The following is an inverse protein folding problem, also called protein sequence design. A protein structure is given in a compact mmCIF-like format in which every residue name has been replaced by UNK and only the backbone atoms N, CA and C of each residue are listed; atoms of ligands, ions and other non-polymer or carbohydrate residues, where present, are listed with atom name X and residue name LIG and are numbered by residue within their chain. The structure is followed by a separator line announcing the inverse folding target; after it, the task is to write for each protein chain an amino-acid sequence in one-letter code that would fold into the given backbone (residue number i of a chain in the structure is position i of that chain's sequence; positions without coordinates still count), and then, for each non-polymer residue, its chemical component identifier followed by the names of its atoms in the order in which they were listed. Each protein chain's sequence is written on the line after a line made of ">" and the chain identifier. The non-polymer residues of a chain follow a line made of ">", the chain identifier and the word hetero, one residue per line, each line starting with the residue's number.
data_IF_214388877477
#
_entry.id   IF_214388877477
#
_cell.length_a   1.000
_cell.length_b   1.000
_cell.length_c   1.000
_cell.angle_alpha   90.00
_cell.angle_beta   90.00
_cell.angle_gamma   90.00
#
_symmetry.space_group_name_H-M   'P 1'
#
loop_
_entity.id
_entity.type
_entity.pdbx_description
1 polymer ?
#
# COMPACT_ATOMS: atom_id res chain seq x y z
N UNK A 1 42.79 2.96 11.78
CA UNK A 1 41.81 2.02 11.81
C UNK A 1 42.02 2.36 10.61
N UNK A 2 42.00 1.25 9.28
CA UNK A 2 42.12 0.91 8.16
C UNK A 2 40.60 1.56 7.30
N UNK A 3 40.77 1.74 5.76
CA UNK A 3 39.50 2.78 5.75
C UNK A 3 39.06 1.32 5.19
N UNK A 4 40.04 0.19 5.02
CA UNK A 4 39.32 -1.32 4.36
C UNK A 4 38.31 -2.15 5.13
N UNK A 5 38.39 -1.82 7.02
CA UNK A 5 37.67 -2.94 7.56
C UNK A 5 35.98 -1.65 7.96
N UNK A 6 35.97 -0.61 7.68
CA UNK A 6 34.63 -0.15 7.39
C UNK A 6 33.57 -0.41 6.62
N UNK A 7 34.38 0.11 5.05
CA UNK A 7 33.26 -0.94 4.21
C UNK A 7 33.32 -1.99 4.09
N UNK A 8 34.14 -3.10 4.55
CA UNK A 8 33.79 -4.86 4.55
C UNK A 8 32.22 -4.85 5.70
N UNK A 9 32.69 -4.01 6.34
CA UNK A 9 31.14 -4.10 7.30
C UNK A 9 30.16 -4.12 6.65
N UNK A 10 29.92 -2.76 5.97
CA UNK A 10 28.87 -1.92 5.39
C UNK A 10 28.35 -3.09 4.09
N UNK A 11 29.07 -3.79 3.47
CA UNK A 11 28.77 -4.69 2.35
C UNK A 11 28.04 -6.36 3.54
N UNK A 12 28.59 -6.33 4.01
CA UNK A 12 28.36 -8.00 4.56
C UNK A 12 26.79 -7.28 5.46
N UNK A 13 26.31 -5.94 5.62
CA UNK A 13 25.45 -6.01 6.40
C UNK A 13 23.94 -5.69 5.49
N UNK A 14 24.40 -4.93 4.03
CA UNK A 14 23.41 -5.15 3.23
C UNK A 14 23.36 -6.53 2.80
N UNK A 15 24.38 -7.35 2.13
CA UNK A 15 23.77 -8.74 1.81
C UNK A 15 22.84 -9.31 2.64
N UNK A 16 22.90 -9.41 4.32
CA UNK A 16 22.18 -10.00 5.28
C UNK A 16 20.39 -9.51 5.07
N UNK A 17 20.54 -8.16 4.60
CA UNK A 17 19.35 -7.59 4.66
C UNK A 17 18.52 -8.27 2.70
N UNK A 18 19.25 -8.28 2.29
CA UNK A 18 18.56 -8.87 0.61
C UNK A 18 18.38 -9.84 0.81
N UNK A 19 19.01 -10.62 1.61
CA UNK A 19 19.14 -12.42 1.55
C UNK A 19 17.97 -12.40 2.77
N UNK A 20 17.53 -11.70 3.37
CA UNK A 20 16.61 -11.89 4.66
C UNK A 20 15.25 -11.63 3.72
N UNK A 21 14.93 -10.44 2.76
CA UNK A 21 14.31 -10.31 1.42
C UNK A 21 13.69 -11.23 0.75
N UNK A 22 14.89 -12.01 -0.23
CA UNK A 22 14.91 -12.77 -1.05
C UNK A 22 14.23 -14.55 -0.18
N UNK A 23 14.67 -14.51 1.15
CA UNK A 23 13.97 -15.72 1.48
C UNK A 23 12.79 -15.62 2.01
N UNK A 24 11.98 -14.28 2.44
CA UNK A 24 10.85 -13.89 2.73
C UNK A 24 9.84 -14.17 1.78
N UNK A 25 9.80 -14.06 0.74
CA UNK A 25 9.70 -13.48 -0.45
C UNK A 25 9.62 -15.00 -1.39
N UNK A 26 10.75 -15.80 -0.73
CA UNK A 26 11.05 -16.86 -1.88
C UNK A 26 10.13 -17.97 -0.80
N UNK A 27 10.08 -18.33 0.32
CA UNK A 27 9.11 -18.88 1.19
C UNK A 27 7.50 -18.48 1.26
N UNK A 28 7.15 -17.30 1.28
CA UNK A 28 6.08 -16.82 0.88
C UNK A 28 5.53 -17.38 -0.26
N UNK A 29 6.20 -17.63 -1.62
CA UNK A 29 5.85 -18.17 -2.83
C UNK A 29 5.93 -19.49 -3.10
N UNK A 30 6.86 -20.10 -2.42
CA UNK A 30 7.03 -21.90 -2.22
C UNK A 30 5.76 -22.15 -1.11
N UNK A 31 5.28 -21.28 -0.23
CA UNK A 31 3.92 -21.56 0.66
C UNK A 31 2.90 -22.04 0.14
N UNK A 32 2.51 -20.78 -0.56
CA UNK A 32 1.82 -20.38 -1.75
C UNK A 32 1.60 -21.85 -2.42
N UNK A 33 2.32 -22.13 -3.57
CA UNK A 33 2.68 -22.95 -4.43
C UNK A 33 2.31 -24.40 -3.65
N UNK A 34 2.63 -24.45 -2.43
CA UNK A 34 2.85 -25.74 -1.71
C UNK A 34 1.22 -26.08 -0.92
N UNK A 35 0.17 -25.00 -0.81
CA UNK A 35 -1.06 -24.56 -0.73
C UNK A 35 -1.70 -24.98 -1.79
N UNK A 36 -1.54 -24.55 -3.29
CA UNK A 36 -2.33 -24.41 -4.44
C UNK A 36 -2.59 -25.95 -4.46
N UNK A 37 -1.05 -26.83 -5.25
CA UNK A 37 -0.79 -27.82 -4.78
C UNK A 37 -1.41 -29.32 -4.18
N UNK A 38 -1.32 -28.85 -2.51
CA UNK A 38 -2.15 -29.93 -1.76
C UNK A 38 -3.80 -29.46 -1.77
N UNK A 39 -4.13 -27.95 -2.12
CA UNK A 39 -5.96 -28.17 -2.03
C UNK A 39 -6.23 -28.39 -3.37
N UNK A 40 -5.61 -28.82 -4.71
CA UNK A 40 -5.70 -28.93 -6.16
C UNK A 40 -6.43 -27.57 -6.82
N UNK A 41 -6.18 -26.27 -6.23
CA UNK A 41 -7.02 -24.89 -6.52
C UNK A 41 -6.38 -24.19 -7.78
N UNK A 42 -5.25 -25.15 -8.57
CA UNK A 42 -5.08 -24.53 -10.06
C UNK A 42 -5.68 -24.17 -10.56
N UNK A 43 -7.06 -24.70 -10.87
CA UNK A 43 -7.65 -24.40 -11.77
C UNK A 43 -8.53 -23.20 -11.57
N UNK A 44 -8.55 -22.42 -10.26
CA UNK A 44 -8.89 -20.67 -10.18
C UNK A 44 -8.12 -19.96 -10.77
N UNK A 45 -6.65 -20.13 -11.78
CA UNK A 45 -6.14 -19.47 -12.66
C UNK A 45 -7.02 -19.14 -13.60
N UNK A 46 -7.80 -20.15 -14.21
CA UNK A 46 -8.59 -20.26 -15.70
C UNK A 46 -10.14 -19.41 -15.48
N UNK A 47 -10.49 -19.89 -14.42
CA UNK A 47 -11.70 -18.95 -13.78
C UNK A 47 -11.75 -17.67 -13.40
N UNK A 48 -10.93 -16.81 -12.84
CA UNK A 48 -9.95 -15.80 -11.73
C UNK A 48 -9.05 -15.29 -12.79
N UNK A 49 -8.41 -15.61 -14.27
CA UNK A 49 -7.51 -15.02 -15.31
C UNK A 49 -7.36 -13.06 -15.18
N UNK A 50 -8.25 -12.80 -15.54
CA UNK A 50 -8.94 -11.48 -14.70
C UNK A 50 -8.51 -10.42 -13.58
N UNK A 51 -8.70 -11.58 -13.14
CA UNK A 51 -7.92 -10.61 -11.64
C UNK A 51 -6.00 -10.71 -11.22
N UNK A 52 -5.59 -12.21 -11.75
CA UNK A 52 -4.04 -11.76 -12.42
C UNK A 52 -3.44 -11.20 -13.16
N UNK A 53 -4.41 -10.73 -14.28
CA UNK A 53 -3.92 -9.60 -15.36
C UNK A 53 -4.43 -8.12 -14.62
N UNK A 54 -5.22 -8.24 -13.97
CA UNK A 54 -5.51 -6.76 -13.11
C UNK A 54 -3.91 -6.21 -12.26
N UNK A 55 -4.11 -7.21 -11.39
CA UNK A 55 -2.57 -7.49 -10.53
C UNK A 55 -1.82 -7.08 -11.09
N UNK A 56 -1.35 -7.97 -13.05
CA UNK A 56 -0.15 -7.28 -13.31
C UNK A 56 0.32 -5.70 -13.33
N UNK A 57 -0.66 -5.11 -13.39
CA UNK A 57 -0.64 -3.91 -13.01
C UNK A 57 -0.65 -3.16 -11.60
N UNK A 58 -1.53 -3.85 -11.04
CA UNK A 58 -1.91 -3.42 -9.78
C UNK A 58 -0.79 -3.58 -8.81
N UNK A 59 -0.21 -4.67 -9.48
CA UNK A 59 0.89 -4.94 -8.35
C UNK A 59 2.40 -3.67 -8.50
N UNK A 60 2.77 -3.43 -9.39
CA UNK A 60 3.51 -2.68 -9.33
C UNK A 60 3.04 -1.25 -9.07
N UNK A 61 1.92 -0.45 -9.31
CA UNK A 61 1.31 0.48 -8.66
C UNK A 61 1.44 0.28 -7.31
N UNK A 62 1.32 -0.98 -6.47
CA UNK A 62 0.92 -0.72 -5.18
C UNK A 62 2.78 -0.74 -4.56
N UNK A 63 3.30 -1.08 -5.41
CA UNK A 63 4.93 -0.45 -4.69
C UNK A 63 5.59 1.20 -5.82
N UNK A 64 5.16 1.10 -6.28
CA UNK A 64 5.49 2.10 -7.30
C UNK A 64 4.37 3.61 -6.68
N UNK A 65 3.64 3.27 -6.50
CA UNK A 65 2.74 4.55 -6.08
C UNK A 65 2.11 4.58 -4.69
N UNK A 66 1.64 6.04 -4.26
CA UNK A 66 1.47 6.08 -2.56
C UNK A 66 -0.28 5.55 -2.80
N UNK A 67 -0.49 4.76 -3.78
CA UNK A 67 -2.21 4.14 -3.82
C UNK A 67 -2.50 2.95 -4.07
N UNK A 68 -1.25 1.67 -3.52
CA UNK A 68 -1.42 0.66 -3.72
C UNK A 68 -2.13 -0.05 -4.42
N UNK A 69 -2.09 -1.43 -4.55
CA UNK A 69 -2.72 -2.18 -5.58
C UNK A 69 -4.51 -2.19 -5.81
N UNK A 70 -4.57 -1.74 -4.45
CA UNK A 70 -6.20 -1.57 -3.88
C UNK A 70 -6.76 -0.74 -4.61
N UNK A 71 -5.95 0.48 -5.46
CA UNK A 71 -6.63 1.26 -6.12
C UNK A 71 -6.67 0.94 -8.03
N UNK A 72 -6.11 0.29 -8.46
CA UNK A 72 -6.36 -0.41 -9.56
C UNK A 72 -7.28 -1.55 -9.45
N UNK A 73 -7.40 -2.48 -8.24
CA UNK A 73 -8.17 -3.41 -8.13
C UNK A 73 -9.66 -3.12 -7.97
N UNK A 74 -9.63 -2.41 -6.64
CA UNK A 74 -11.12 -2.26 -6.16
C UNK A 74 -11.95 -0.81 -7.62
N UNK A 75 -11.62 -0.21 -8.45
CA UNK A 75 -12.50 0.69 -9.28
C UNK A 75 -12.95 -0.95 -10.84
N UNK A 76 -11.68 -1.67 -10.67
CA UNK A 76 -11.87 -2.89 -12.18
C UNK A 76 -12.86 -3.64 -11.32
N UNK A 77 -12.66 -4.11 -9.85
CA UNK A 77 -13.77 -5.03 -9.56
C UNK A 77 -15.45 -4.53 -9.29
N UNK A 78 -15.16 -3.40 -8.86
CA UNK A 78 -16.32 -2.76 -8.65
C UNK A 78 -17.33 -1.90 -9.81
N UNK A 79 -16.62 -1.90 -11.22
CA UNK A 79 -17.08 -0.60 -12.24
C UNK A 79 -17.08 -1.48 -13.00
N UNK A 80 -16.04 -2.44 -13.69
CA UNK A 80 -15.99 -3.59 -14.70
C UNK A 80 -16.41 -4.22 -14.36
N UNK A 81 -16.28 -5.08 -13.11
CA UNK A 81 -16.75 -6.71 -13.08
C UNK A 81 -18.32 -6.82 -12.38
N UNK A 82 -18.64 -5.44 -11.98
CA UNK A 82 -19.54 -5.39 -10.95
C UNK A 82 -19.79 -6.14 -9.44
N UNK A 83 -18.74 -6.67 -9.13
CA UNK A 83 -18.19 -7.30 -7.95
C UNK A 83 -18.66 -6.54 -6.71
N UNK A 84 -18.98 -7.23 -5.22
CA UNK A 84 -19.32 -6.38 -4.30
C UNK A 84 -18.38 -5.68 -3.73
N UNK A 85 -18.37 -4.27 -3.36
CA UNK A 85 -17.56 -3.58 -2.55
C UNK A 85 -17.15 -4.46 -1.28
N UNK A 86 -17.98 -5.34 -0.61
CA UNK A 86 -17.29 -6.12 0.34
C UNK A 86 -15.98 -6.46 -0.35
N UNK A 87 -16.47 -7.57 -1.17
CA UNK A 87 -15.18 -8.52 -1.58
C UNK A 87 -14.09 -7.56 -2.31
N UNK A 88 -14.77 -6.60 -2.65
CA UNK A 88 -13.16 -5.83 -3.37
C UNK A 88 -12.10 -5.30 -2.03
N UNK A 89 -12.90 -4.99 -1.15
CA UNK A 89 -12.14 -4.46 0.21
C UNK A 89 -11.19 -5.18 0.39
N UNK A 90 -12.08 -6.60 0.93
CA UNK A 90 -11.18 -7.89 1.51
C UNK A 90 -10.42 -8.67 0.63
N UNK A 91 -10.60 -8.40 -0.66
CA UNK A 91 -9.67 -8.44 -1.42
C UNK A 91 -8.18 -7.43 -1.47
N UNK A 92 -8.53 -6.15 -1.49
CA UNK A 92 -7.68 -5.15 -1.61
C UNK A 92 -6.91 -5.24 -0.28
N UNK A 93 -7.36 -5.84 0.93
CA UNK A 93 -6.71 -5.64 2.07
C UNK A 93 -5.69 -7.07 2.75
N UNK A 94 -6.68 -8.28 1.80
CA UNK A 94 -5.44 -9.64 1.43
C UNK A 94 -4.31 -9.29 0.79
N UNK A 95 -4.83 -8.65 -0.67
CA UNK A 95 -3.37 -8.99 -1.31
C UNK A 95 -2.62 -7.76 -1.31
N UNK A 96 -2.53 -6.73 -0.69
CA UNK A 96 -1.88 -5.39 0.06
C UNK A 96 -1.10 -6.18 1.47
N UNK A 97 -1.64 -7.20 2.26
CA UNK A 97 -0.78 -7.88 3.18
C UNK A 97 0.39 -8.43 2.65
N UNK A 98 0.12 -8.70 1.58
CA UNK A 98 1.20 -9.39 0.53
C UNK A 98 2.33 -8.85 -0.33
N UNK A 99 1.44 -7.91 -1.20
CA UNK A 99 1.99 -6.73 -2.36
C UNK A 99 2.76 -6.06 -1.35
N UNK A 100 2.16 -5.24 -0.55
CA UNK A 100 2.84 -4.15 -0.33
C UNK A 100 3.82 -4.53 1.05
N UNK A 101 3.86 -5.88 1.63
CA UNK A 101 4.88 -6.22 2.80
C UNK A 101 5.94 -6.38 2.10
N UNK A 102 5.36 -7.10 0.69
CA UNK A 102 7.12 -7.25 -0.25
C UNK A 102 7.51 -6.06 -0.03
N UNK A 103 7.27 -5.38 -0.81
CA UNK A 103 7.61 -3.97 -1.45
C UNK A 103 8.34 -3.19 -0.41
N UNK A 104 7.46 -3.29 1.15
CA UNK A 104 8.01 -2.92 1.91
C UNK A 104 9.33 -3.49 2.37
N UNK A 105 9.55 -4.66 2.68
CA UNK A 105 10.56 -4.97 2.63
C UNK A 105 11.95 -4.82 1.72
N UNK A 106 11.21 -4.86 0.31
CA UNK A 106 11.93 -4.29 -0.38
C UNK A 106 12.76 -2.44 -0.05
N UNK A 107 12.41 -2.19 0.37
CA UNK A 107 12.55 -0.67 0.83
C UNK A 107 13.47 -0.82 1.54
N UNK A 108 13.20 -1.45 2.66
CA UNK A 108 14.40 -1.51 4.32
C UNK A 108 15.48 -1.99 3.85
N UNK A 109 15.43 -3.26 2.80
CA UNK A 109 16.71 -4.23 2.45
C UNK A 109 17.36 -2.82 2.00
N UNK A 110 17.10 -2.68 0.65
CA UNK A 110 17.61 -1.10 -0.11
C UNK A 110 18.06 0.01 0.47
N UNK A 111 17.78 0.25 2.15
CA UNK A 111 17.74 1.48 2.65
C UNK A 111 16.76 2.56 1.75
N UNK A 112 15.56 2.56 1.45
CA UNK A 112 15.51 3.65 0.48
C UNK A 112 14.29 4.60 1.91
N UNK A 113 14.79 5.55 1.76
CA UNK A 113 14.31 6.78 2.80
C UNK A 113 13.22 6.77 3.18
N UNK A 114 12.98 6.87 4.43
CA UNK A 114 11.63 6.82 4.45
C UNK A 114 11.39 7.48 5.74
N UNK A 115 10.59 8.45 6.08
CA UNK A 115 10.44 9.32 7.50
C UNK A 115 9.63 8.80 8.85
N UNK A 116 10.79 7.72 9.26
CA UNK A 116 10.54 7.66 10.43
C UNK A 116 9.75 7.76 11.78
N UNK A 117 9.78 8.76 11.86
CA UNK A 117 9.15 9.59 13.05
C UNK A 117 7.37 9.88 12.18
N UNK A 118 7.67 9.86 11.38
CA UNK A 118 5.63 9.87 10.82
C UNK A 118 5.25 8.09 10.78
N UNK A 119 6.12 7.19 10.22
CA UNK A 119 6.04 5.79 10.52
C UNK A 119 5.42 5.29 11.63
N UNK A 120 6.09 5.27 12.93
CA UNK A 120 5.58 5.24 14.16
C UNK A 120 4.49 5.72 14.31
N UNK A 121 4.44 6.99 14.45
CA UNK A 121 3.30 7.82 14.76
C UNK A 121 2.18 7.31 13.51
N UNK A 122 1.95 7.33 12.39
CA UNK A 122 0.93 7.06 11.59
C UNK A 122 0.81 5.22 11.83
N UNK A 123 1.57 4.35 12.40
CA UNK A 123 1.49 3.40 12.49
C UNK A 123 -0.03 2.95 13.19
N UNK A 124 0.29 3.47 14.60
CA UNK A 124 -0.68 3.93 15.84
C UNK A 124 -1.83 4.31 15.56
N UNK A 125 -1.62 5.62 14.86
CA UNK A 125 -3.41 6.47 14.48
C UNK A 125 -3.55 4.75 13.17
N UNK A 126 -3.02 4.76 12.52
CA UNK A 126 -3.43 3.60 11.70
C UNK A 126 -4.43 2.40 12.28
N UNK A 127 -3.14 1.99 13.18
CA UNK A 127 -3.55 0.51 13.20
C UNK A 127 -5.07 0.72 14.27
N UNK A 128 -5.17 1.78 15.05
CA UNK A 128 -6.78 2.19 16.03
C UNK A 128 -7.44 2.72 15.20
N UNK A 129 -7.28 3.23 13.93
CA UNK A 129 -8.07 3.95 12.73
C UNK A 129 -9.02 2.55 12.25
N UNK A 130 -8.10 1.28 11.97
CA UNK A 130 -8.94 0.69 10.92
C UNK A 130 -9.42 -0.82 11.97
N UNK A 131 -9.09 -0.94 13.44
CA UNK A 131 -10.13 -1.81 14.14
C UNK A 131 -11.21 -0.87 14.23
N UNK A 132 -11.21 0.49 14.92
CA UNK A 132 -12.29 1.27 15.06
C UNK A 132 -13.37 1.56 13.75
N UNK A 133 -12.71 1.49 12.64
CA UNK A 133 -13.55 1.59 11.21
C UNK A 133 -14.20 0.28 10.73
N UNK A 134 -13.44 -0.70 11.20
CA UNK A 134 -13.77 -2.45 10.66
C UNK A 134 -14.92 -2.78 11.76
N UNK A 135 -14.82 -2.56 12.88
CA UNK A 135 -16.24 -2.85 13.69
C UNK A 135 -17.35 -1.56 14.23
N UNK A 136 -16.90 -0.17 13.68
CA UNK A 136 -18.02 0.66 14.15
C UNK A 136 -18.32 2.00 13.01
N UNK A 137 -17.69 1.60 11.33
CA UNK A 137 -17.86 2.52 10.47
C UNK A 137 -18.46 1.89 9.40
N UNK A 138 -17.40 0.57 8.84
CA UNK A 138 -17.58 -0.08 7.77
C UNK A 138 -19.08 -1.06 7.65
N UNK A 139 -19.53 -1.30 9.13
CA UNK A 139 -20.63 -1.89 8.62
C UNK A 139 -21.63 -1.13 8.28
N UNK A 140 -21.78 0.17 8.70
CA UNK A 140 -23.08 1.46 8.25
C UNK A 140 -22.53 1.84 7.10
N UNK A 141 -21.64 1.82 6.52
CA UNK A 141 -21.64 2.34 5.15
C UNK A 141 -22.14 1.43 3.89
N UNK A 142 -23.22 1.85 3.30
CA UNK A 142 -23.63 1.48 2.32
C UNK A 142 -22.61 1.65 1.17
N UNK A 143 -23.16 0.28 -0.02
CA UNK A 143 -21.98 -0.09 -1.09
C UNK A 143 -21.87 1.34 -1.76
N UNK A 144 -23.17 1.80 -2.24
CA UNK A 144 -22.68 2.93 -3.66
C UNK A 144 -22.03 4.24 -2.72
N UNK A 145 -22.25 4.82 -1.11
CA UNK A 145 -21.55 5.66 -0.78
C UNK A 145 -19.79 5.52 -0.65
N UNK A 146 -19.62 3.75 -0.94
CA UNK A 146 -18.22 3.20 -0.52
C UNK A 146 -17.91 3.88 -1.91
N UNK A 147 -18.49 3.49 -3.54
CA UNK A 147 -17.48 3.93 -4.31
C UNK A 147 -17.77 5.54 -4.82
N UNK A 148 -18.93 6.33 -4.03
CA UNK A 148 -18.53 7.73 -4.11
C UNK A 148 -17.27 8.46 -3.35
N UNK A 149 -17.24 8.00 -2.29
CA UNK A 149 -15.97 8.13 -1.21
C UNK A 149 -15.06 7.38 -2.07
N UNK A 150 -14.75 6.77 -2.55
CA UNK A 150 -12.99 6.15 -2.66
C UNK A 150 -13.01 7.11 -4.39
N UNK A 151 -14.02 7.29 -5.48
CA UNK A 151 -13.88 8.30 -6.16
C UNK A 151 -13.67 10.09 -5.63
N UNK A 152 -14.33 10.61 -4.97
CA UNK A 152 -14.07 11.71 -4.84
C UNK A 152 -13.12 11.79 -4.18
N UNK A 153 -12.04 11.25 -2.82
CA UNK A 153 -11.46 11.01 -2.33
C UNK A 153 -10.32 11.36 -3.27
N UNK A 154 -10.41 10.18 -4.13
CA UNK A 154 -9.25 10.32 -5.11
C UNK A 154 -8.49 11.29 -6.17
N UNK A 155 -9.74 11.88 -6.53
CA UNK A 155 -10.22 12.95 -7.65
C UNK A 155 -9.78 14.31 -6.53
N UNK A 156 -9.88 14.20 -5.60
CA UNK A 156 -9.93 15.29 -4.60
C UNK A 156 -8.55 15.58 -3.92
N UNK A 157 -7.69 14.27 -4.02
CA UNK A 157 -6.41 14.40 -3.83
C UNK A 157 -5.72 14.47 -4.84
N UNK A 158 -5.94 14.12 -6.26
CA UNK A 158 -5.26 14.42 -7.77
C UNK A 158 -5.02 15.66 -7.80
N UNK A 159 -5.95 16.52 -7.86
CA UNK A 159 -6.74 17.79 -8.15
C UNK A 159 -5.44 18.59 -7.18
N UNK A 160 -5.22 18.21 -5.91
CA UNK A 160 -4.79 18.79 -4.85
C UNK A 160 -2.85 19.48 -5.00
N UNK A 161 -2.70 18.12 -5.45
CA UNK A 161 -1.03 17.57 -6.10
C UNK A 161 -1.25 18.18 -7.34
N UNK A 162 -2.00 18.38 -8.03
CA UNK A 162 -1.70 18.61 -9.49
C UNK A 162 -1.44 20.25 -9.55
N UNK A 163 -2.00 20.99 -8.23
CA UNK A 163 -2.46 21.98 -8.35
C UNK A 163 -0.90 22.49 -7.59
N UNK A 164 -0.38 21.73 -6.42
CA UNK A 164 0.95 22.33 -5.61
C UNK A 164 1.69 22.04 -6.47
N UNK A 165 1.85 20.62 -7.71
CA UNK A 165 3.20 20.82 -7.90
C UNK A 165 3.30 21.55 -9.37
N UNK A 166 2.14 22.27 -10.06
CA UNK A 166 2.20 22.73 -11.59
C UNK A 166 1.64 24.33 -11.09
N UNK A 167 1.17 24.74 -10.12
CA UNK A 167 0.57 26.12 -10.31
C UNK A 167 1.04 27.01 -8.91
N UNK A 168 1.45 26.11 -7.98
CA UNK A 168 2.52 26.79 -6.87
C UNK A 168 4.09 26.30 -6.91
N UNK A 169 4.29 27.80 -6.46
CA UNK A 169 6.28 27.15 -6.34
C UNK A 169 5.97 26.26 -5.21
N UNK A 170 6.49 25.06 -5.04
CA UNK A 170 6.90 24.32 -3.68
C UNK A 170 8.38 23.66 -3.53
N UNK A 171 9.19 24.49 -2.54
CA UNK A 171 10.41 24.22 -2.42
C UNK A 171 9.95 22.35 -1.04
N UNK A 172 10.71 21.53 -1.69
CA UNK A 172 10.63 20.10 -0.88
C UNK A 172 11.63 19.95 -0.03
N UNK A 173 11.55 19.40 0.91
CA UNK A 173 11.89 18.82 1.88
C UNK A 173 12.42 17.48 1.83
N UNK A 174 13.33 17.11 2.63
CA UNK A 174 13.69 15.31 2.83
C UNK A 174 13.59 14.82 4.05
N UNK A 175 13.24 15.87 4.77
CA UNK A 175 12.61 15.36 6.66
C UNK A 175 11.58 15.88 7.06
N UNK A 176 11.02 15.70 8.31
CA UNK A 176 9.93 16.15 8.80
C UNK A 176 10.93 17.23 9.62
N UNK A 177 10.50 18.35 9.80
CA UNK A 177 10.93 19.20 11.11
C UNK A 177 11.02 18.47 12.41
N UNK A 178 11.30 19.57 13.10
CA UNK A 178 10.95 19.34 15.00
C UNK A 178 10.20 19.10 14.91
N UNK A 179 8.74 17.88 15.40
CA UNK A 179 7.05 17.93 16.13
C UNK A 179 6.93 18.27 17.21
N UNK A 180 6.09 19.16 17.19
CA UNK A 180 5.79 20.00 18.74
C UNK A 180 4.42 18.42 18.90
N UNK A 181 4.06 18.66 20.21
CA UNK A 181 3.09 17.64 20.80
C UNK A 181 2.01 17.54 19.85
N UNK A 182 1.32 18.58 19.28
CA UNK A 182 0.36 19.43 18.58
C UNK A 182 0.13 18.42 17.42
N UNK A 183 1.33 18.59 16.62
CA UNK A 183 1.74 17.72 15.63
C UNK A 183 1.86 16.66 15.25
N UNK A 184 2.60 15.76 17.02
CA UNK A 184 1.91 13.96 16.62
C UNK A 184 0.98 14.23 16.91
N UNK A 185 0.11 14.69 18.01
CA UNK A 185 -1.57 13.95 17.29
C UNK A 185 -2.15 14.34 16.58
N UNK A 186 -1.98 15.48 15.04
CA UNK A 186 -2.51 15.11 14.17
C UNK A 186 -1.74 14.34 12.93
N UNK A 187 -0.58 13.50 13.36
CA UNK A 187 -0.19 12.58 12.56
C UNK A 187 -0.76 11.25 12.94
N UNK A 188 -1.27 11.31 14.27
CA UNK A 188 -1.46 10.00 14.37
C UNK A 188 -3.37 10.09 14.33
N UNK A 189 -4.03 11.20 14.06
CA UNK A 189 -5.62 11.65 13.89
C UNK A 189 -5.59 11.31 12.05
N UNK A 190 -4.81 11.94 11.74
CA UNK A 190 -4.77 11.76 9.93
C UNK A 190 -4.64 10.47 10.20
N UNK A 191 -3.60 9.16 10.82
CA UNK A 191 -3.55 7.63 10.63
C UNK A 191 -4.73 6.83 11.40
N UNK A 192 -5.45 7.95 11.96
CA UNK A 192 -6.92 7.35 12.29
C UNK A 192 -8.01 7.23 11.26
N UNK A 193 -7.81 8.61 10.85
CA UNK A 193 -8.95 8.53 9.60
C UNK A 193 -8.68 7.82 8.42
N UNK A 194 -7.19 7.71 7.96
CA UNK A 194 -6.61 7.20 6.73
C UNK A 194 -6.92 5.25 7.26
N UNK A 195 -7.03 4.91 8.89
CA UNK A 195 -7.57 3.57 8.99
C UNK A 195 -8.90 3.23 9.01
N UNK A 196 -9.51 3.82 9.11
CA UNK A 196 -10.62 4.33 9.15
C UNK A 196 -11.28 4.17 7.70
N UNK A 197 -10.59 4.93 6.49
CA UNK A 197 -10.90 4.95 5.06
C UNK A 197 -10.56 3.48 4.76
N UNK A 198 -9.67 3.11 5.09
CA UNK A 198 -8.77 1.50 4.68
C UNK A 198 -9.54 0.21 5.47
N UNK A 199 -10.86 0.30 6.52
CA UNK A 199 -11.55 -0.33 6.74
C UNK A 199 -13.29 -0.29 6.18
N UNK A 200 -13.16 0.53 4.84
CA UNK A 200 -14.66 1.05 4.26
C UNK A 200 -13.70 0.22 2.75
N UNK A 201 -12.66 0.92 2.17
CA UNK A 201 -12.54 0.63 0.90
C UNK A 201 -11.22 -0.43 0.28
N UNK A 202 -10.78 -0.65 1.41
CA UNK A 202 -9.42 -1.31 1.23
C UNK A 202 -8.04 -1.17 1.69
N UNK A 203 -8.13 0.03 1.26
CA UNK A 203 -6.63 1.10 1.04
C UNK A 203 -6.96 2.46 1.46
N UNK A 204 -6.47 3.24 2.08
CA UNK A 204 -6.70 4.83 2.05
C UNK A 204 -5.61 5.27 3.18
N UNK A 205 -5.21 5.05 4.31
CA UNK A 205 -3.99 5.32 5.15
C UNK A 205 -3.16 5.76 4.12
N UNK A 206 -2.10 4.77 2.94
CA UNK A 206 -1.71 4.93 2.43
C UNK A 206 -1.69 6.55 1.97
N UNK A 207 -2.45 7.18 0.72
CA UNK A 207 -3.45 8.23 0.83
C UNK A 207 -3.22 9.26 1.58
N UNK A 208 -4.02 9.04 2.28
CA UNK A 208 -4.06 10.07 3.76
C UNK A 208 -2.14 10.66 4.12
N UNK A 209 -1.38 9.26 4.38
CA UNK A 209 -0.25 9.91 4.65
C UNK A 209 0.36 10.73 3.23
N UNK A 210 0.40 10.26 2.28
CA UNK A 210 0.88 10.94 1.82
C UNK A 210 0.44 12.18 1.02
N UNK A 211 -0.97 12.34 1.00
CA UNK A 211 -1.43 13.32 1.16
C UNK A 211 -0.91 14.64 2.19
N UNK A 212 -1.15 13.93 3.44
CA UNK A 212 -0.77 14.90 4.44
C UNK A 212 1.12 15.13 4.58
N UNK A 213 1.67 14.37 4.28
CA UNK A 213 3.09 14.85 4.13
C UNK A 213 3.78 15.13 3.10
N UNK A 214 2.93 15.10 2.13
CA UNK A 214 3.41 16.13 0.66
C UNK A 214 2.86 17.69 1.19
N UNK A 215 1.13 17.91 1.15
CA UNK A 215 0.78 18.65 1.06
C UNK A 215 1.16 19.81 2.30
N UNK A 216 1.22 19.12 3.52
CA UNK A 216 1.37 20.02 4.68
C UNK A 216 3.16 20.22 5.26
N UNK A 217 3.61 18.89 4.85
CA UNK A 217 4.95 19.21 5.18
C UNK A 217 5.73 19.37 4.15
N UNK A 218 5.32 19.61 3.10
CA UNK A 218 6.32 19.98 1.86
C UNK A 218 7.41 18.62 1.39
N UNK A 219 7.42 17.16 2.02
CA UNK A 219 8.39 16.46 1.43
C UNK A 219 8.07 15.88 0.51
N UNK A 220 9.31 15.56 0.12
CA UNK A 220 9.49 15.28 -1.76
C UNK A 220 9.12 13.47 -1.66
N UNK A 221 8.16 13.67 -2.57
CA UNK A 221 7.25 11.93 -3.39
C UNK A 221 8.21 11.49 -3.28
N UNK A 222 9.93 11.51 -3.33
CA UNK A 222 10.92 10.24 -3.27
C UNK A 222 10.86 9.54 -2.07
N UNK A 223 10.22 10.57 -0.72
CA UNK A 223 10.60 9.63 0.76
C UNK A 223 9.18 9.85 1.05
N UNK A 224 7.79 10.43 0.37
CA UNK A 224 6.73 10.12 0.88
C UNK A 224 5.96 9.02 0.27
N UNK A 225 6.00 8.51 -0.77
CA UNK A 225 5.88 7.26 -1.48
C UNK A 225 6.18 6.22 -0.30
N UNK A 226 7.57 5.84 -0.35
CA UNK A 226 7.89 4.44 0.40
C UNK A 226 7.74 4.59 2.11
N UNK A 227 7.45 5.23 2.46
CA UNK A 227 6.51 6.15 3.89
C UNK A 227 5.53 5.49 4.04
N UNK A 228 4.86 5.81 2.16
CA UNK A 228 3.22 5.29 2.95
C UNK A 228 3.03 4.09 2.91
N UNK A 229 4.01 3.12 1.26
CA UNK A 229 3.56 1.97 1.00
C UNK A 229 3.95 1.48 2.52
N UNK A 230 4.88 1.46 3.55
CA UNK A 230 5.32 0.90 4.57
C UNK A 230 4.01 0.79 5.80
N UNK A 231 3.86 2.11 5.50
CA UNK A 231 2.39 2.42 6.75
C UNK A 231 1.15 1.18 6.10
N UNK A 232 0.93 1.57 4.71
CA UNK A 232 -0.35 0.51 4.24
C UNK A 232 -0.45 -1.14 4.22
N UNK A 233 1.49 -1.55 3.93
CA UNK A 233 1.55 -2.30 4.21
C UNK A 233 1.37 -3.15 5.63
N UNK A 234 1.69 -2.56 6.50
CA UNK A 234 1.33 -2.89 8.04
C UNK A 234 -0.45 -3.03 8.37
N UNK A 235 -0.99 -1.34 7.64
CA UNK A 235 -2.48 -1.63 8.01
C UNK A 235 -3.19 -2.72 7.23
N UNK A 236 -2.70 -2.72 6.22
CA UNK A 236 -3.26 -3.98 5.14
C UNK A 236 -3.19 -5.61 6.02
N UNK A 237 -2.29 -5.91 6.93
CA UNK A 237 -2.41 -6.86 7.27
C UNK A 237 -3.18 -6.88 8.91
N UNK A 238 -3.12 -5.75 9.14
CA UNK A 238 -4.17 -5.93 10.57
C UNK A 238 -5.48 -6.28 9.92
N UNK A 239 -5.38 -5.35 8.62
CA UNK A 239 -7.30 -5.85 7.98
C UNK A 239 -7.37 -6.94 7.46
N UNK A 240 -6.64 -7.97 7.01
CA UNK A 240 -6.19 -9.09 6.84
C UNK A 240 -6.56 -9.92 7.94
N UNK A 241 -5.59 -9.43 9.06
CA UNK A 241 -5.87 -10.36 10.32
C UNK A 241 -7.50 -10.36 10.86
N UNK A 242 -8.11 -9.43 10.92
CA UNK A 242 -9.36 -8.89 11.54
C UNK A 242 -10.31 -10.01 10.56
N UNK A 243 -9.87 -9.62 9.11
CA UNK A 243 -11.67 -9.98 8.52
C UNK A 243 -10.91 -11.88 8.24
N UNK A 244 -9.93 -11.88 8.02
CA UNK A 244 -9.51 -13.76 7.77
C UNK A 244 -9.75 -14.40 9.04
N UNK A 245 -9.44 -14.07 10.46
CA UNK A 245 -9.38 -15.07 11.77
C UNK A 245 -9.92 -14.04 12.69
N UNK A 246 -10.58 -12.90 12.62
CA UNK A 246 -11.48 -12.48 14.06
C UNK A 246 -12.84 -12.51 13.54
N UNK A 247 -13.34 -12.00 12.11
CA UNK A 247 -14.76 -11.70 11.98
C UNK A 247 -15.13 -12.89 10.84
N UNK A 248 -14.01 -13.75 10.39
CA UNK A 248 -13.83 -14.44 9.60
C UNK A 248 -15.36 -14.51 8.60
N UNK A 249 -14.74 -13.19 8.29
CA UNK A 249 -16.07 -12.66 6.94
C UNK A 249 -15.41 -12.27 5.51
N UNK A 250 -14.48 -13.08 5.38
CA UNK A 250 -13.97 -13.16 4.24
C UNK A 250 -14.56 -13.90 3.10
N UNK A 251 -15.66 -13.45 1.86
CA UNK A 251 -15.85 -13.97 1.07
C UNK A 251 -15.11 -14.79 -0.22
N UNK A 252 -15.52 -16.23 0.04
CA UNK A 252 -14.51 -17.39 -0.70
C UNK A 252 -13.85 -16.77 -2.25
N UNK A 253 -14.37 -16.00 -3.19
CA UNK A 253 -14.54 -15.04 -4.33
C UNK A 253 -13.19 -13.67 -3.93
N UNK A 254 -13.53 -13.47 -2.67
CA UNK A 254 -12.15 -12.59 -2.59
C UNK A 254 -10.77 -13.51 -2.18
N UNK A 255 -11.14 -14.39 -1.72
CA UNK A 255 -9.76 -15.78 -0.91
C UNK A 255 -9.31 -16.13 -2.58
N UNK A 256 -10.43 -16.41 -3.86
CA UNK A 256 -10.42 -16.86 -5.13
C UNK A 256 -9.13 -16.13 -5.57
N UNK A 257 -9.59 -14.89 -5.64
CA UNK A 257 -9.06 -13.68 -6.25
C UNK A 257 -7.68 -13.38 -5.60
N UNK A 258 -7.10 -13.33 -4.15
CA UNK A 258 -6.02 -13.82 -3.67
C UNK A 258 -4.94 -14.38 -3.72
N UNK A 259 -5.51 -15.51 -4.13
CA UNK A 259 -4.96 -16.73 -4.27
C UNK A 259 -4.25 -16.61 -6.17
N UNK A 260 -4.88 -16.50 -6.62
CA UNK A 260 -4.32 -16.03 -8.17
C UNK A 260 -3.63 -14.96 -8.36
N UNK A 261 -3.64 -13.99 -7.27
CA UNK A 261 -2.75 -12.75 -7.64
C UNK A 261 -1.32 -12.98 -6.60
N UNK A 262 -1.20 -13.36 -5.62
CA UNK A 262 -0.07 -13.80 -5.20
C UNK A 262 1.32 -13.49 -6.11
N UNK A 263 1.36 -14.82 -7.17
CA UNK A 263 2.74 -14.65 -7.22
C UNK A 263 3.11 -13.84 -8.26
N UNK A 264 2.02 -12.96 -8.33
CA UNK A 264 1.82 -11.34 -9.47
C UNK A 264 2.61 -10.44 -8.44
N UNK A 265 1.61 -10.42 -7.41
CA UNK A 265 2.16 -9.15 -6.66
C UNK A 265 3.61 -9.49 -5.71
N UNK A 266 4.45 -10.78 -5.21
CA UNK A 266 5.11 -11.05 -4.61
C UNK A 266 6.31 -10.42 -5.33
N UNK A 267 6.32 -9.92 -6.52
CA UNK A 267 7.41 -9.64 -7.36
C UNK A 267 6.99 -8.43 -8.09
N UNK A 268 6.08 -8.02 -8.44
CA UNK A 268 5.50 -6.86 -8.90
C UNK A 268 5.70 -5.70 -8.26
N UNK A 269 4.92 -5.70 -6.94
CA UNK A 269 5.20 -4.72 -5.71
C UNK A 269 6.22 -3.76 -5.55
N UNK A 270 7.51 -5.06 -5.09
CA UNK A 270 8.93 -5.02 -5.31
C UNK A 270 9.66 -4.48 -6.60
N UNK A 271 9.34 -4.98 -7.65
CA UNK A 271 9.80 -3.92 -8.62
C UNK A 271 9.32 -2.45 -9.28
N UNK A 272 8.32 -2.33 -8.40
CA UNK A 272 8.07 -1.26 -8.42
C UNK A 272 8.46 -0.22 -7.78
N UNK A 273 8.57 -0.84 -6.80
CA UNK A 273 9.35 0.25 -5.46
C UNK A 273 10.74 0.12 -6.01
N UNK A 274 11.62 -0.30 -7.06
CA UNK A 274 12.41 -0.28 -7.49
C UNK A 274 12.87 0.36 -8.60
N UNK A 275 11.46 0.59 -9.33
CA UNK A 275 11.68 1.62 -10.40
C UNK A 275 11.40 3.05 -10.17
N UNK A 276 10.57 3.13 -8.93
CA UNK A 276 10.10 4.29 -8.89
C UNK A 276 11.51 5.02 -7.74
N UNK A 277 12.11 4.20 -6.99
CA UNK A 277 13.40 4.68 -6.41
C UNK A 277 14.19 5.09 -7.48
N UNK A 278 14.17 5.09 -8.43
CA UNK A 278 15.17 5.66 -9.58
C UNK A 278 14.57 6.99 -10.13
N UNK A 279 13.73 7.56 -10.21
CA UNK A 279 11.91 8.27 -11.24
C UNK A 279 12.81 9.56 -10.42
N UNK A 280 12.79 10.35 -10.90
CA UNK A 280 12.51 11.90 -10.00
C UNK A 280 11.54 12.44 -9.89
N UNK A 281 10.89 13.09 -8.60
CA UNK A 281 9.62 13.49 -7.96
C UNK A 281 8.41 13.59 -9.43
N UNK A 282 8.48 14.11 -10.22
CA UNK A 282 7.50 14.77 -10.90
C UNK A 282 6.94 13.74 -11.51
N UNK A 283 7.90 12.52 -12.41
CA UNK A 283 7.71 11.75 -12.77
C UNK A 283 6.51 10.47 -11.99
N UNK A 284 6.90 10.78 -10.41
CA UNK A 284 6.23 9.92 -9.88
C UNK A 284 5.02 10.26 -9.70
N UNK A 285 4.57 11.47 -9.62
CA UNK A 285 3.14 12.53 -9.60
C UNK A 285 2.60 12.66 -10.78
N UNK A 286 3.42 12.22 -12.23
CA UNK A 286 2.21 12.14 -13.23
C UNK A 286 1.97 10.26 -13.43
N UNK A 287 2.47 9.82 -12.82
CA UNK A 287 2.03 8.50 -12.92
C UNK A 287 0.53 8.65 -11.60
N UNK A 288 0.70 9.27 -10.16
CA UNK A 288 -0.43 9.08 -9.76
C UNK A 288 -1.29 9.91 -10.57
N UNK A 289 -1.15 11.21 -11.56
CA UNK A 289 -1.81 11.79 -12.03
C UNK A 289 -2.59 10.58 -13.20
N UNK A 290 -1.87 10.13 -14.08
CA UNK A 290 -2.79 9.11 -14.31
C UNK A 290 -3.88 8.08 -14.35
N UNK A 291 -3.12 7.82 -12.76
CA UNK A 291 -4.00 6.63 -11.91
C UNK A 291 -5.63 6.87 -12.13
N UNK A 292 -5.12 8.54 -11.13
CA UNK A 292 -6.65 9.34 -10.77
C UNK A 292 -7.66 9.40 -11.96
N UNK A 293 -6.90 9.50 -12.85
CA UNK A 293 -7.67 10.29 -14.64
C UNK A 293 -8.78 8.93 -15.05
N UNK A 294 -7.81 7.68 -14.53
CA UNK A 294 -8.25 6.89 -15.26
C UNK A 294 -9.29 5.50 -14.12
N UNK A 295 -9.48 6.25 -12.86
CA UNK A 295 -10.30 5.82 -12.41
C UNK A 295 -11.86 6.24 -12.36
#
# INVERSE_FOLDING_TARGET
>A
MSPTGFAASFTHSADGRIRLFAWAVGLTFVGWAVFMQLSQQWGLFADNWFMTLTMVFGSFMAGASSEGGGAIAYPVMTLVFGIAPEVARNFSLAIQSVGMTAAALWIFAHRIPVERTYLGLGLIGGTVGIVAGTFGVAPYVPAAYSKMLFVSFWLSYGMALFLLNHVWERDTREALPALTAGQRWEIIGVGVIGGILSSILGNGLDICTFAFVTLKYRISEKIATPTSVVLMASNAVVGFVLHGAVLQDMQPEAINYWLVSIPVVLFGAPFGAYVVSKLHRLVIASLLYLIIVAQ
#
